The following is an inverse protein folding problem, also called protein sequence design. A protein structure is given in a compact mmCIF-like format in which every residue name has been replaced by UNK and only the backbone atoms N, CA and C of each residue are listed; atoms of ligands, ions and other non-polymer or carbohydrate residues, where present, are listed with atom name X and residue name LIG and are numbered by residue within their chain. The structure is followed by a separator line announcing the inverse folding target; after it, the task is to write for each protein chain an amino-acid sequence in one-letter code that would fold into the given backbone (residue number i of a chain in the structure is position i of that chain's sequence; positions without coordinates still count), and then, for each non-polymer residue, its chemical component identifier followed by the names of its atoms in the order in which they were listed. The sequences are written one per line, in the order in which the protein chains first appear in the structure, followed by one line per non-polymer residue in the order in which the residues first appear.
data_IF_082427722190
#
_entry.id   IF_082427722190
#
_cell.length_a   1.000
_cell.length_b   1.000
_cell.length_c   1.000
_cell.angle_alpha   90.00
_cell.angle_beta   90.00
_cell.angle_gamma   90.00
#
_symmetry.space_group_name_H-M   'P 1'
#
loop_
_entity.id
_entity.type
_entity.pdbx_description
1 polymer ?
#
# COMPACT_ATOMS: atom_id res chain seq x y z
N UNK A 1 -19.29 1.78 -2.38
CA UNK A 1 -17.92 2.79 -1.52
C UNK A 1 -18.44 3.98 -1.17
N UNK A 2 -18.29 3.88 0.25
CA UNK A 2 -19.17 5.01 1.09
C UNK A 2 -17.44 5.45 1.32
N UNK A 3 -17.73 6.88 1.49
CA UNK A 3 -16.57 8.01 2.11
C UNK A 3 -15.65 6.96 3.39
N UNK A 4 -16.12 6.67 4.30
CA UNK A 4 -15.56 5.63 4.87
C UNK A 4 -14.34 4.71 4.56
N UNK A 5 -14.88 3.65 3.89
CA UNK A 5 -14.04 2.84 3.20
C UNK A 5 -13.25 3.37 2.10
N UNK A 6 -13.13 4.24 1.85
CA UNK A 6 -12.29 5.46 1.35
C UNK A 6 -11.12 5.80 1.66
N UNK A 7 -11.72 6.55 3.05
CA UNK A 7 -10.65 6.84 4.37
C UNK A 7 -10.38 5.70 4.81
N UNK A 8 -10.65 4.85 5.27
CA UNK A 8 -9.92 3.89 5.73
C UNK A 8 -8.72 2.92 5.08
N UNK A 9 -9.33 3.20 3.47
CA UNK A 9 -8.31 2.40 2.65
C UNK A 9 -7.06 3.06 2.50
N UNK A 10 -6.99 4.39 2.48
CA UNK A 10 -6.10 6.06 2.50
C UNK A 10 -5.27 5.65 3.71
N UNK A 11 -5.80 5.12 4.63
CA UNK A 11 -5.05 5.24 5.89
C UNK A 11 -4.29 3.80 6.22
N UNK A 12 -4.37 3.19 5.25
CA UNK A 12 -3.65 1.57 5.67
C UNK A 12 -2.13 2.37 4.95
N UNK A 13 -1.11 2.11 5.54
CA UNK A 13 0.40 2.53 4.84
C UNK A 13 0.75 1.34 4.38
N UNK A 14 0.78 1.21 2.89
CA UNK A 14 1.10 0.63 1.97
C UNK A 14 2.03 0.62 0.54
N UNK A 15 3.30 1.01 1.21
CA UNK A 15 4.57 1.82 0.11
C UNK A 15 5.17 0.55 0.00
N UNK A 16 5.43 0.79 -1.60
CA UNK A 16 6.44 -0.08 -2.35
C UNK A 16 6.91 -1.61 -1.40
N UNK A 17 6.38 -2.64 -2.18
CA UNK A 17 7.27 -3.69 -1.23
C UNK A 17 6.41 -3.98 0.22
N UNK A 18 5.79 -3.26 1.11
CA UNK A 18 4.98 -3.21 2.10
C UNK A 18 3.72 -3.35 1.87
N UNK A 19 3.17 -3.83 0.48
CA UNK A 19 1.71 -3.47 0.33
C UNK A 19 0.16 -4.59 0.89
N UNK A 20 1.01 -5.44 2.04
CA UNK A 20 0.16 -6.15 2.95
C UNK A 20 -0.88 -5.99 3.30
N UNK A 21 -0.94 -4.52 3.98
CA UNK A 21 -2.17 -3.78 4.90
C UNK A 21 -3.50 -4.01 3.81
N UNK A 22 -3.05 -2.97 2.41
CA UNK A 22 -4.38 -2.90 2.06
C UNK A 22 -4.89 -4.44 1.20
N UNK A 23 -3.79 -5.14 0.54
CA UNK A 23 -3.51 -6.48 0.48
C UNK A 23 -4.71 -7.58 1.02
N UNK A 24 -4.34 -7.36 2.77
CA UNK A 24 -5.27 -8.11 3.51
C UNK A 24 -6.69 -8.03 3.71
N UNK A 25 -6.78 -6.50 3.47
CA UNK A 25 -8.13 -5.80 3.59
C UNK A 25 -8.59 -6.19 2.42
N UNK A 26 -8.32 -5.57 1.48
CA UNK A 26 -9.21 -6.10 0.12
C UNK A 26 -9.51 -7.43 -0.50
N UNK A 27 -8.35 -8.59 0.58
CA UNK A 27 -8.57 -9.97 0.02
C UNK A 27 -10.31 -10.10 1.14
N UNK A 28 -10.27 -9.80 2.26
CA UNK A 28 -11.14 -10.04 2.80
C UNK A 28 -12.70 -9.44 2.58
N UNK A 29 -12.58 -8.19 2.01
CA UNK A 29 -13.93 -7.62 1.14
C UNK A 29 -14.55 -8.43 -0.19
N UNK A 30 -13.35 -8.66 -0.71
CA UNK A 30 -13.54 -9.44 -1.87
C UNK A 30 -13.90 -10.76 -2.07
N UNK A 31 -13.75 -11.62 -0.68
CA UNK A 31 -14.33 -13.05 -0.42
C UNK A 31 -15.47 -12.98 -0.40
N UNK A 32 -16.25 -11.74 -0.31
CA UNK A 32 -17.56 -11.76 -0.34
C UNK A 32 -18.64 -11.77 -1.14
N UNK A 33 -17.54 -11.45 -2.04
CA UNK A 33 -18.54 -10.90 -3.73
C UNK A 33 -17.99 -11.88 -4.78
N UNK A 34 -16.02 -12.94 -4.27
CA UNK A 34 -15.69 -13.46 -5.77
C UNK A 34 -15.96 -14.77 -5.34
N UNK A 35 -15.65 -15.60 -6.09
CA UNK A 35 -16.01 -17.50 -6.00
C UNK A 35 -14.02 -17.79 -5.91
N UNK A 36 -13.09 -16.50 -5.92
CA UNK A 36 -11.87 -17.67 -5.90
C UNK A 36 -11.13 -16.07 -5.12
N UNK A 37 -10.52 -16.10 -4.84
CA UNK A 37 -9.86 -14.52 -4.03
C UNK A 37 -8.23 -15.83 -3.78
N UNK A 38 -7.06 -15.15 -4.06
CA UNK A 38 -5.79 -15.51 -4.22
C UNK A 38 -4.69 -14.14 -4.14
N UNK A 39 -3.59 -14.56 -3.32
CA UNK A 39 -2.30 -13.88 -3.24
C UNK A 39 -1.65 -14.77 -3.82
N UNK A 40 -0.58 -13.82 -4.68
CA UNK A 40 0.43 -15.25 -5.30
C UNK A 40 1.48 -14.31 -4.15
N UNK A 41 2.84 -15.46 -5.13
CA UNK A 41 3.93 -15.25 -4.58
C UNK A 41 4.79 -14.05 -4.29
N UNK A 42 4.23 -12.77 -5.29
CA UNK A 42 4.79 -12.09 -5.87
C UNK A 42 3.90 -10.74 -4.71
N UNK A 43 3.05 -10.75 -4.46
CA UNK A 43 1.81 -9.85 -3.61
C UNK A 43 0.37 -9.56 -3.99
N UNK A 44 0.60 -10.06 -5.36
CA UNK A 44 -0.85 -9.35 -6.67
C UNK A 44 -2.21 -10.46 -5.60
N UNK A 45 -2.72 -9.20 -5.79
CA UNK A 45 -4.19 -10.21 -5.35
C UNK A 45 -5.02 -10.25 -6.61
N UNK A 46 -5.33 -11.76 -6.52
CA UNK A 46 -6.62 -12.10 -7.30
C UNK A 46 -7.82 -12.57 -7.55
N UNK A 47 -9.04 -11.28 -7.45
CA UNK A 47 -9.87 -11.90 -7.04
C UNK A 47 -10.79 -12.40 -7.94
N UNK A 48 -11.55 -13.53 -8.56
CA UNK A 48 -12.67 -14.08 -9.87
C UNK A 48 -13.77 -14.43 -9.33
N UNK A 49 -14.63 -13.70 -9.98
CA UNK A 49 -16.12 -14.63 -10.05
C UNK A 49 -16.29 -15.59 -11.13
N UNK A 50 -16.99 -16.79 -11.10
CA UNK A 50 -17.48 -17.35 -11.95
C UNK A 50 -18.18 -16.64 -13.26
N UNK A 51 -17.42 -17.70 -14.32
CA UNK A 51 -17.60 -16.65 -15.54
C UNK A 51 -18.30 -18.01 -16.76
N UNK A 52 -19.65 -17.34 -16.89
CA UNK A 52 -19.94 -18.13 -19.06
C UNK A 52 -18.76 -18.09 -19.55
N UNK A 53 -17.68 -19.40 -19.98
CA UNK A 53 -16.45 -19.54 -21.02
C UNK A 53 -16.77 -19.16 -22.06
N UNK A 54 -18.09 -18.89 -22.42
CA UNK A 54 -18.35 -18.85 -23.98
C UNK A 54 -18.64 -17.01 -24.00
N UNK A 55 -18.55 -16.44 -22.59
CA UNK A 55 -18.77 -14.55 -22.71
C UNK A 55 -17.10 -14.42 -23.25
N UNK A 56 -16.71 -12.52 -23.36
CA UNK A 56 -15.32 -12.01 -23.10
C UNK A 56 -14.97 -12.00 -21.67
N UNK A 57 -14.03 -12.45 -21.89
CA UNK A 57 -13.09 -12.20 -20.22
C UNK A 57 -13.07 -10.71 -20.07
N UNK A 58 -13.23 -10.20 -19.18
CA UNK A 58 -12.96 -8.95 -18.57
C UNK A 58 -12.21 -8.58 -17.42
N UNK A 59 -11.00 -7.86 -17.12
CA UNK A 59 -10.17 -7.38 -15.76
C UNK A 59 -10.36 -6.37 -15.75
N UNK A 60 -10.59 -5.92 -14.46
CA UNK A 60 -10.34 -4.87 -13.93
C UNK A 60 -9.22 -4.66 -12.78
N UNK A 61 -8.24 -3.70 -12.85
CA UNK A 61 -6.94 -3.58 -12.27
C UNK A 61 -6.89 -2.14 -11.93
N UNK A 62 -5.93 -2.24 -10.22
CA UNK A 62 -5.87 -1.35 -9.69
C UNK A 62 -4.22 -1.79 -8.96
N UNK A 63 -3.44 -0.85 -8.69
CA UNK A 63 -2.33 -1.08 -8.03
C UNK A 63 -2.74 -0.21 -6.23
N UNK A 64 -1.99 -1.34 -5.85
CA UNK A 64 -2.03 -1.15 -4.33
C UNK A 64 -1.02 -0.45 -3.67
N UNK A 65 0.13 -0.35 -3.78
CA UNK A 65 0.99 0.39 -3.60
C UNK A 65 1.09 2.13 -4.01
N UNK A 66 1.49 2.63 -2.77
CA UNK A 66 1.70 4.34 -2.57
C UNK A 66 2.76 4.65 -2.60
N UNK A 67 3.30 5.92 -3.33
CA UNK A 67 4.76 7.05 -2.81
C UNK A 67 4.75 7.03 -1.55
N UNK A 68 6.55 6.26 -1.50
CA UNK A 68 6.46 7.11 -0.23
C UNK A 68 8.30 6.52 0.10
N UNK A 69 9.19 6.70 1.12
CA UNK A 69 10.50 6.56 1.50
C UNK A 69 10.85 5.09 2.06
N UNK A 70 12.70 4.83 1.76
CA UNK A 70 13.00 3.79 2.39
C UNK A 70 14.05 4.58 2.92
N UNK A 71 14.68 3.93 4.39
CA UNK A 71 15.42 4.69 5.28
C UNK A 71 16.94 3.76 4.56
N UNK A 72 17.90 4.61 4.52
CA UNK A 72 19.02 4.29 3.98
C UNK A 72 20.30 3.67 5.06
N UNK A 73 20.22 4.96 5.84
CA UNK A 73 21.22 5.14 6.91
C UNK A 73 20.70 6.02 8.54
N UNK A 74 21.41 5.63 9.68
CA UNK A 74 21.26 6.09 10.41
C UNK A 74 22.33 7.24 10.87
N UNK A 75 22.26 8.80 10.53
CA UNK A 75 23.11 9.65 11.12
C UNK A 75 23.29 10.37 12.35
N UNK A 76 24.81 10.87 12.45
CA UNK A 76 24.91 11.40 14.09
C UNK A 76 23.55 12.30 14.66
N UNK A 77 23.71 11.63 15.79
CA UNK A 77 22.45 12.62 16.65
C UNK A 77 20.99 12.03 16.18
N UNK A 78 20.46 10.76 15.49
CA UNK A 78 19.45 10.15 15.17
C UNK A 78 18.68 10.35 14.29
N UNK A 79 18.86 11.03 13.02
CA UNK A 79 18.08 11.21 12.34
C UNK A 79 18.27 10.24 11.36
N UNK A 80 17.60 10.07 10.62
CA UNK A 80 17.32 9.03 9.63
C UNK A 80 17.55 9.74 8.09
N UNK A 81 18.48 9.11 7.07
CA UNK A 81 18.76 9.41 5.65
C UNK A 81 17.38 8.36 4.78
N UNK A 82 16.75 9.00 4.17
CA UNK A 82 16.24 8.43 3.49
C UNK A 82 16.38 8.52 1.49
N UNK A 83 16.06 7.19 0.94
CA UNK A 83 15.41 7.58 -0.45
C UNK A 83 14.49 7.57 -0.65
N UNK A 84 14.02 8.13 -2.31
CA UNK A 84 12.58 7.91 -2.43
C UNK A 84 12.02 6.73 -2.80
N UNK A 85 10.75 6.19 -2.57
CA UNK A 85 10.20 5.65 -3.73
C UNK A 85 8.93 5.60 -4.47
N UNK A 86 9.09 5.73 -5.80
CA UNK A 86 7.97 6.37 -6.52
C UNK A 86 8.67 7.95 -6.78
N UNK A 87 7.96 8.92 -7.68
CA UNK A 87 8.29 10.14 -7.84
C UNK A 87 7.48 11.35 -6.83
N UNK A 88 7.81 11.34 -5.24
CA UNK A 88 7.66 12.91 -4.41
C UNK A 88 8.19 13.79 -5.06
N UNK A 89 7.45 14.93 -4.96
CA UNK A 89 8.38 15.99 -5.45
C UNK A 89 8.45 16.64 -4.08
N UNK A 90 10.47 17.23 -4.35
CA UNK A 90 11.18 17.94 -3.10
C UNK A 90 10.13 19.58 -2.51
N UNK A 91 9.39 19.55 -3.47
CA UNK A 91 8.36 21.45 -2.86
C UNK A 91 7.79 20.70 -2.14
N UNK A 92 7.20 19.92 -1.48
CA UNK A 92 6.23 19.26 -0.68
C UNK A 92 7.01 18.54 0.70
N UNK A 93 8.46 17.77 0.74
CA UNK A 93 8.44 17.40 1.66
C UNK A 93 9.02 17.93 3.12
N UNK A 94 9.26 19.25 2.88
CA UNK A 94 10.07 19.73 4.18
C UNK A 94 8.98 19.99 4.64
N UNK A 95 8.87 19.77 6.25
CA UNK A 95 8.10 19.86 7.23
C UNK A 95 7.01 18.75 7.42
N UNK A 96 6.59 17.54 6.50
CA UNK A 96 5.65 16.71 5.90
C UNK A 96 6.01 15.89 7.57
N UNK A 97 4.77 15.67 8.07
CA UNK A 97 4.73 14.37 8.81
C UNK A 97 4.65 13.10 8.43
N UNK A 98 5.48 11.93 8.78
CA UNK A 98 5.86 10.79 8.19
C UNK A 98 5.85 9.82 9.27
N UNK A 99 5.58 8.59 8.85
CA UNK A 99 5.60 7.38 9.78
C UNK A 99 6.70 6.44 9.24
N UNK A 100 7.30 6.07 10.24
CA UNK A 100 8.30 4.84 9.42
C UNK A 100 7.61 3.78 10.02
N UNK A 101 7.53 2.95 9.31
CA UNK A 101 7.43 1.47 9.81
C UNK A 101 8.25 0.68 9.73
N UNK A 102 8.37 0.39 11.46
CA UNK A 102 9.79 -0.72 11.45
C UNK A 102 8.99 -1.98 12.28
N UNK A 103 10.05 -3.38 12.30
CA UNK A 103 10.13 -4.48 13.07
C UNK A 103 9.16 -4.37 14.30
N UNK A 104 9.66 -3.07 15.49
CA UNK A 104 9.11 -3.08 16.47
C UNK A 104 7.61 -1.64 16.38
N UNK A 105 7.45 -1.31 15.19
CA UNK A 105 6.14 -0.99 15.43
C UNK A 105 6.22 0.50 14.64
N UNK A 106 5.41 1.45 14.88
CA UNK A 106 5.39 2.73 13.88
C UNK A 106 6.14 3.91 14.96
N UNK A 107 7.32 4.51 14.08
CA UNK A 107 7.79 5.30 14.42
C UNK A 107 7.25 6.90 13.77
N UNK A 108 6.59 8.23 14.71
CA UNK A 108 6.11 9.28 14.34
C UNK A 108 7.47 10.02 13.80
N UNK A 109 7.49 10.60 12.64
CA UNK A 109 8.75 11.58 12.43
C UNK A 109 8.21 12.40 11.99
N UNK A 110 8.98 13.70 11.34
CA UNK A 110 8.79 14.73 10.53
C UNK A 110 9.99 15.07 9.56
N UNK A 111 9.87 15.56 8.18
CA UNK A 111 11.10 15.58 6.79
C UNK A 111 11.62 16.98 7.28
N UNK A 112 12.51 17.39 7.68
CA UNK A 112 13.76 18.05 7.70
C UNK A 112 14.29 18.59 6.99
#
# INVERSE_FOLDING_TARGET
MNFDELALLTALNAPVGFEEPVLEYMAAELQVTCDHVEIDVRGNLFARQQRDPSKPLVMLMAHADEIGFLITSILPGGFLAFTRVGFPTDMVLAGQRVQVLTSKGVLQGTIG
#
